data_IF_712496812333
#
_entry.id   IF_712496812333
#
_cell.length_a   1.000
_cell.length_b   1.000
_cell.length_c   1.000
_cell.angle_alpha   90.00
_cell.angle_beta   90.00
_cell.angle_gamma   90.00
#
_symmetry.space_group_name_H-M   'P 1'
#
loop_
_entity.id
_entity.type
_entity.pdbx_description
1 polymer ?
#
# COMPACT_ATOMS: atom_id res chain seq x y z
N UNK A 1 -73.78 23.67 13.78
CA UNK A 1 -74.65 22.61 15.06
C UNK A 1 -73.72 23.34 16.33
N UNK A 2 -74.09 24.10 17.39
CA UNK A 2 -73.85 24.57 18.47
C UNK A 2 -72.47 24.02 18.86
N UNK A 3 -71.47 24.67 19.35
CA UNK A 3 -70.94 24.72 20.65
C UNK A 3 -71.64 24.42 22.07
N UNK A 4 -71.95 23.91 22.43
CA UNK A 4 -72.25 23.37 24.13
C UNK A 4 -70.73 23.96 24.78
N UNK A 5 -71.01 25.35 25.53
CA UNK A 5 -70.51 25.25 26.29
C UNK A 5 -70.78 23.80 27.77
N UNK A 6 -69.69 23.60 28.33
CA UNK A 6 -69.94 22.09 29.56
C UNK A 6 -70.29 23.42 30.59
N UNK A 7 -71.18 22.85 31.27
CA UNK A 7 -71.32 23.22 32.73
C UNK A 7 -70.08 23.98 33.35
N UNK A 8 -70.51 24.74 33.63
CA UNK A 8 -69.53 25.61 35.19
C UNK A 8 -70.21 25.49 36.36
N UNK A 9 -69.53 24.81 37.40
CA UNK A 9 -70.63 25.29 38.91
C UNK A 9 -69.51 26.67 39.26
N UNK A 10 -70.60 27.26 39.44
CA UNK A 10 -70.59 28.74 39.69
C UNK A 10 -69.54 28.38 40.84
N UNK A 11 -68.37 29.48 41.18
CA UNK A 11 -68.12 29.66 42.35
C UNK A 11 -66.70 28.85 42.74
N UNK A 12 -66.46 27.98 42.29
CA UNK A 12 -64.86 26.89 42.39
C UNK A 12 -64.36 27.25 41.24
N UNK A 13 -63.00 27.97 41.51
CA UNK A 13 -61.80 27.93 40.95
C UNK A 13 -61.22 26.60 41.14
N UNK A 14 -61.14 25.87 39.89
CA UNK A 14 -60.03 24.62 39.73
C UNK A 14 -58.98 25.02 39.19
N UNK A 15 -57.99 24.88 40.10
CA UNK A 15 -56.48 25.06 39.66
C UNK A 15 -56.01 24.31 38.94
N UNK A 16 -56.10 23.72 37.53
CA UNK A 16 -55.29 22.54 37.21
C UNK A 16 -53.64 22.87 37.38
N UNK A 17 -53.37 22.18 38.62
CA UNK A 17 -51.99 22.40 38.54
C UNK A 17 -51.42 21.92 36.91
N UNK A 18 -50.85 22.69 36.36
CA UNK A 18 -49.80 22.62 35.20
C UNK A 18 -48.45 22.00 36.28
N UNK A 19 -48.86 20.46 35.94
CA UNK A 19 -47.48 19.96 36.79
C UNK A 19 -46.12 20.13 35.75
N UNK A 20 -45.46 20.85 35.55
CA UNK A 20 -44.18 20.60 35.19
C UNK A 20 -43.78 19.36 34.78
N UNK A 21 -43.65 18.97 33.80
CA UNK A 21 -42.86 17.39 34.09
C UNK A 21 -42.26 17.97 33.14
N UNK A 22 -40.72 17.57 34.23
CA UNK A 22 -39.36 18.08 33.10
C UNK A 22 -39.27 16.20 33.39
N UNK A 23 -39.29 15.72 31.81
CA UNK A 23 -39.05 14.87 31.96
C UNK A 23 -37.65 14.17 31.99
N UNK A 24 -37.74 13.69 32.53
CA UNK A 24 -36.45 12.81 33.40
C UNK A 24 -35.29 12.45 32.55
N UNK A 25 -34.13 13.37 32.86
CA UNK A 25 -33.33 12.93 32.25
C UNK A 25 -32.86 11.18 32.12
N UNK A 26 -33.47 10.78 31.18
CA UNK A 26 -32.95 9.21 31.35
C UNK A 26 -31.91 8.60 30.21
N UNK A 27 -30.80 8.89 30.36
CA UNK A 27 -29.97 8.20 29.41
C UNK A 27 -30.07 7.18 28.28
N UNK A 28 -30.60 6.23 29.79
CA UNK A 28 -31.06 4.29 29.49
C UNK A 28 -31.72 4.35 28.29
N UNK A 29 -32.77 4.69 28.79
CA UNK A 29 -33.65 4.42 27.86
C UNK A 29 -33.72 5.33 27.00
N UNK A 30 -33.30 6.52 27.02
CA UNK A 30 -33.30 7.07 25.27
C UNK A 30 -31.99 6.41 24.07
N UNK A 31 -31.06 5.66 25.04
CA UNK A 31 -29.78 5.20 24.39
C UNK A 31 -30.57 3.48 23.47
N UNK A 32 -31.73 3.10 24.59
CA UNK A 32 -31.93 1.84 24.40
C UNK A 32 -33.20 1.87 23.03
N UNK A 33 -33.69 3.69 22.98
CA UNK A 33 -34.56 4.05 22.09
C UNK A 33 -33.77 4.37 20.76
N UNK A 34 -32.86 4.78 20.58
CA UNK A 34 -32.08 5.23 19.76
C UNK A 34 -31.40 3.57 18.97
N UNK A 35 -30.80 2.65 19.74
CA UNK A 35 -31.03 1.12 18.96
C UNK A 35 -31.91 0.79 18.63
N UNK A 36 -32.94 0.53 19.40
CA UNK A 36 -34.22 -0.06 18.58
C UNK A 36 -34.50 0.80 17.20
N UNK A 37 -34.84 2.28 17.19
CA UNK A 37 -34.94 2.91 15.85
C UNK A 37 -34.07 1.83 14.55
N UNK A 38 -32.75 2.22 15.47
CA UNK A 38 -31.37 1.46 14.68
C UNK A 38 -31.63 0.17 13.73
N UNK A 39 -32.45 -1.03 14.85
CA UNK A 39 -32.69 -2.11 14.63
C UNK A 39 -34.13 -2.12 13.41
N UNK A 40 -35.26 -1.19 13.75
CA UNK A 40 -36.25 -1.21 12.78
C UNK A 40 -35.91 -1.28 11.62
N UNK A 41 -35.09 0.32 11.61
CA UNK A 41 -34.51 0.44 9.75
C UNK A 41 -33.60 -0.12 9.26
N UNK A 42 -33.50 -1.12 9.76
CA UNK A 42 -32.63 -2.64 9.26
C UNK A 42 -30.78 -1.78 9.07
N UNK A 43 -30.75 -1.06 9.90
CA UNK A 43 -29.28 0.17 9.44
C UNK A 43 -29.31 1.05 8.66
N UNK A 44 -30.57 1.44 7.92
CA UNK A 44 -30.65 2.70 7.67
C UNK A 44 -30.22 4.06 8.89
N UNK A 45 -28.67 4.03 8.54
CA UNK A 45 -28.28 5.19 9.99
C UNK A 45 -29.06 6.52 9.91
N UNK A 46 -30.12 6.99 10.30
CA UNK A 46 -30.66 8.04 10.27
C UNK A 46 -29.34 8.74 10.64
N UNK A 47 -28.51 8.77 11.93
CA UNK A 47 -27.51 9.32 11.82
C UNK A 47 -26.59 10.20 10.59
N UNK A 48 -26.95 9.70 9.34
CA UNK A 48 -26.47 9.93 8.12
C UNK A 48 -27.32 10.35 7.30
N UNK A 49 -28.33 10.49 7.04
CA UNK A 49 -29.44 11.03 6.54
C UNK A 49 -30.56 11.63 7.16
N UNK A 50 -30.48 11.62 8.78
CA UNK A 50 -31.33 12.50 9.29
C UNK A 50 -32.86 11.78 9.24
N UNK A 51 -33.14 10.76 8.43
CA UNK A 51 -34.85 10.35 8.08
C UNK A 51 -34.63 9.03 7.07
N UNK A 52 -35.39 8.15 7.59
CA UNK A 52 -35.70 7.23 6.32
C UNK A 52 -35.77 7.83 4.79
N UNK A 53 -34.95 6.92 3.88
CA UNK A 53 -34.91 6.87 2.72
C UNK A 53 -35.76 6.18 1.51
N UNK A 54 -36.05 6.70 0.62
CA UNK A 54 -36.62 6.05 -0.36
C UNK A 54 -36.10 4.53 -0.72
N UNK A 55 -36.63 3.56 -1.03
CA UNK A 55 -35.68 2.54 -2.02
C UNK A 55 -34.54 2.68 -2.84
N UNK A 56 -33.29 3.00 -2.84
CA UNK A 56 -32.86 3.16 -4.00
C UNK A 56 -32.28 4.39 -4.58
N UNK A 57 -32.62 5.14 -3.26
CA UNK A 57 -32.42 7.23 -3.80
C UNK A 57 -31.61 7.26 -2.36
N UNK A 58 -31.35 8.69 -2.21
CA UNK A 58 -30.92 9.35 -0.98
C UNK A 58 -31.99 10.48 -0.67
N UNK A 59 -33.04 10.30 -0.98
CA UNK A 59 -34.33 11.43 -1.20
C UNK A 59 -34.78 10.50 -0.05
N UNK A 60 -35.35 11.88 1.25
CA UNK A 60 -36.47 11.26 2.34
C UNK A 60 -37.88 10.65 1.92
N UNK A 61 -38.24 9.57 2.72
CA UNK A 61 -39.54 8.74 2.21
C UNK A 61 -40.70 9.92 2.70
N UNK A 62 -40.44 9.86 4.16
CA UNK A 62 -41.72 11.15 4.47
C UNK A 62 -40.86 12.01 5.57
N UNK A 63 -41.24 13.33 5.97
CA UNK A 63 -40.83 14.09 6.81
C UNK A 63 -39.19 14.77 6.78
N UNK A 64 -39.18 15.75 7.83
CA UNK A 64 -37.72 16.64 7.92
C UNK A 64 -37.00 15.54 7.90
N UNK A 65 -35.64 15.82 7.52
CA UNK A 65 -34.43 15.42 8.05
C UNK A 65 -33.74 16.15 9.65
N UNK A 66 -33.72 15.09 10.71
CA UNK A 66 -32.86 15.28 11.87
C UNK A 66 -31.78 16.44 11.59
N UNK A 67 -31.78 17.34 12.14
CA UNK A 67 -30.85 18.64 11.72
C UNK A 67 -29.53 18.80 12.53
N UNK A 68 -29.05 17.48 13.29
CA UNK A 68 -27.76 16.42 13.42
C UNK A 68 -27.04 15.15 12.66
N UNK A 69 -27.55 14.87 11.73
CA UNK A 69 -27.28 13.91 10.72
C UNK A 69 -25.79 14.53 9.95
N UNK A 70 -25.08 13.67 9.67
CA UNK A 70 -23.85 13.87 9.02
C UNK A 70 -24.04 14.35 7.62
N UNK A 71 -25.29 14.39 6.80
CA UNK A 71 -25.22 14.81 5.49
C UNK A 71 -25.76 16.00 5.77
N UNK A 72 -26.78 16.46 6.63
CA UNK A 72 -27.09 18.10 6.59
C UNK A 72 -25.71 18.70 7.64
N UNK A 73 -25.05 18.61 8.39
CA UNK A 73 -23.87 19.08 8.47
C UNK A 73 -22.64 19.51 7.15
N UNK A 74 -21.59 20.92 7.57
CA UNK A 74 -20.88 20.95 6.90
C UNK A 74 -20.11 19.97 6.42
N UNK A 75 -19.19 20.18 5.38
CA UNK A 75 -18.11 19.09 4.79
C UNK A 75 -16.70 19.05 5.43
N UNK A 76 -16.89 19.22 7.29
CA UNK A 76 -15.91 19.46 7.80
C UNK A 76 -15.77 18.74 8.77
N UNK A 77 -14.32 18.36 9.10
CA UNK A 77 -14.05 17.16 10.12
C UNK A 77 -14.20 17.28 11.83
N UNK A 78 -14.50 18.81 12.32
CA UNK A 78 -14.98 19.12 13.66
C UNK A 78 -16.53 18.74 13.72
N UNK A 79 -16.96 18.84 12.55
CA UNK A 79 -18.76 18.55 13.04
C UNK A 79 -18.75 16.86 12.55
N UNK A 80 -18.05 16.49 11.97
CA UNK A 80 -18.77 15.35 11.65
C UNK A 80 -17.94 14.36 12.41
N UNK A 81 -16.75 14.42 13.38
CA UNK A 81 -16.15 13.94 14.28
C UNK A 81 -16.82 13.44 14.90
N UNK A 82 -17.82 14.24 15.72
CA UNK A 82 -18.47 14.12 16.77
C UNK A 82 -19.76 12.72 16.72
N UNK A 83 -19.77 12.79 15.27
CA UNK A 83 -21.18 11.66 15.24
C UNK A 83 -20.25 10.26 14.80
N UNK A 84 -19.23 10.47 14.47
CA UNK A 84 -17.75 9.34 14.37
C UNK A 84 -17.50 8.68 15.82
N UNK A 85 -17.62 9.25 16.67
CA UNK A 85 -17.59 9.36 18.34
C UNK A 85 -18.63 8.40 19.07
N UNK A 86 -19.65 9.29 18.53
CA UNK A 86 -21.28 8.95 19.02
C UNK A 86 -21.52 7.14 18.60
N UNK A 87 -20.97 7.21 17.24
CA UNK A 87 -21.05 5.76 16.88
C UNK A 87 -20.20 4.81 17.56
N UNK A 88 -19.11 5.11 17.36
CA UNK A 88 -18.21 4.18 18.47
C UNK A 88 -18.06 4.00 19.72
N UNK A 89 -19.04 4.85 20.07
CA UNK A 89 -19.35 4.55 21.83
C UNK A 89 -20.37 3.06 21.97
N UNK A 90 -22.03 3.81 20.65
CA UNK A 90 -22.68 2.62 20.71
C UNK A 90 -21.64 1.14 20.38
N UNK A 91 -20.90 1.42 19.60
CA UNK A 91 -20.66 0.00 18.94
C UNK A 91 -19.80 -0.60 19.67
N UNK A 92 -18.95 0.06 20.57
CA UNK A 92 -18.34 -0.83 21.94
C UNK A 92 -19.10 -1.37 23.11
N UNK A 93 -20.57 -0.66 23.36
CA UNK A 93 -21.64 -1.06 24.13
C UNK A 93 -22.37 -2.64 23.28
N UNK A 94 -22.25 -2.11 21.89
CA UNK A 94 -23.13 -2.95 21.46
C UNK A 94 -22.66 -3.77 20.53
N UNK A 95 -21.65 -4.09 20.22
CA UNK A 95 -21.01 -4.57 19.09
C UNK A 95 -21.34 -5.56 18.15
N UNK A 96 -22.70 -6.31 18.11
CA UNK A 96 -23.82 -6.70 16.86
C UNK A 96 -24.42 -5.85 15.82
N UNK A 97 -24.27 -4.47 16.10
CA UNK A 97 -24.54 -3.80 15.49
C UNK A 97 -23.85 -2.91 13.89
N UNK A 98 -22.41 -3.58 14.40
CA UNK A 98 -21.36 -3.49 13.32
C UNK A 98 -21.82 -3.96 11.94
N UNK A 99 -22.48 -5.10 11.86
CA UNK A 99 -23.20 -5.53 10.36
C UNK A 99 -23.57 -4.68 9.69
N UNK A 100 -25.06 -3.72 10.45
CA UNK A 100 -25.74 -2.64 9.97
C UNK A 100 -24.55 -1.76 9.64
N UNK A 101 -23.51 -1.45 10.45
CA UNK A 101 -23.41 0.10 9.52
C UNK A 101 -22.19 -0.58 8.72
N UNK A 102 -21.67 -2.02 8.29
CA UNK A 102 -21.13 -2.79 7.29
C UNK A 102 -22.04 -2.06 5.88
N UNK A 103 -23.26 -3.02 6.42
CA UNK A 103 -24.46 -2.97 5.54
C UNK A 103 -24.78 -1.27 4.87
N UNK A 104 -24.39 -0.34 5.53
CA UNK A 104 -24.99 0.77 5.51
C UNK A 104 -24.05 1.45 4.21
N UNK A 105 -22.86 1.57 4.82
CA UNK A 105 -21.06 1.43 4.28
C UNK A 105 -21.10 1.02 2.85
N UNK A 106 -21.46 -0.06 2.89
CA UNK A 106 -21.40 -1.11 1.73
C UNK A 106 -22.53 -0.01 0.48
N UNK A 107 -24.07 -0.07 0.79
CA UNK A 107 -24.56 0.68 0.17
C UNK A 107 -24.44 1.95 -0.10
N UNK A 108 -24.07 3.01 0.83
CA UNK A 108 -23.79 4.17 0.26
C UNK A 108 -22.05 4.69 -1.03
N UNK A 109 -21.10 3.52 -0.73
CA UNK A 109 -20.33 3.43 -1.27
C UNK A 109 -20.27 2.83 -2.82
N UNK A 110 -21.58 2.39 -2.63
CA UNK A 110 -22.24 1.40 -3.98
C UNK A 110 -23.13 2.88 -4.79
N UNK A 111 -23.37 3.59 -4.20
CA UNK A 111 -24.28 4.14 -4.82
C UNK A 111 -23.91 6.19 -4.79
N UNK A 112 -22.57 6.17 -4.74
CA UNK A 112 -21.59 7.41 -4.36
C UNK A 112 -22.39 8.74 -5.31
N UNK A 113 -23.27 7.85 -6.78
CA UNK A 113 -23.81 8.88 -7.98
C UNK A 113 -24.98 9.08 -7.44
N UNK A 114 -25.58 8.70 -6.12
CA UNK A 114 -27.13 8.92 -5.79
C UNK A 114 -26.39 10.17 -5.15
N UNK A 115 -25.23 10.62 -5.03
CA UNK A 115 -25.02 11.94 -3.39
C UNK A 115 -24.17 13.17 -4.40
N UNK A 116 -24.39 14.11 -3.83
CA UNK A 116 -24.42 15.42 -4.33
C UNK A 116 -22.53 15.71 -4.06
N UNK A 117 -21.94 16.40 -4.40
CA UNK A 117 -20.15 16.56 -4.48
C UNK A 117 -20.06 16.85 -3.10
N UNK A 118 -20.67 17.60 -2.30
CA UNK A 118 -20.70 18.21 -0.65
C UNK A 118 -21.15 16.84 0.24
N UNK A 119 -22.24 15.96 -0.07
CA UNK A 119 -22.48 15.07 0.61
C UNK A 119 -21.71 13.95 0.19
N UNK A 120 -20.86 13.86 -0.65
CA UNK A 120 -19.69 12.50 -0.76
C UNK A 120 -18.68 13.28 0.23
N UNK A 121 -17.95 14.33 -0.23
CA UNK A 121 -16.90 14.75 0.64
C UNK A 121 -17.11 14.30 2.59
N UNK A 122 -18.37 14.60 2.73
CA UNK A 122 -19.25 14.14 3.57
C UNK A 122 -19.04 12.87 4.13
N UNK A 123 -18.98 12.20 3.33
CA UNK A 123 -18.69 10.89 3.40
C UNK A 123 -17.68 10.30 3.14
N UNK A 124 -16.67 10.78 2.70
CA UNK A 124 -15.42 11.25 2.72
C UNK A 124 -14.82 10.80 4.09
N UNK A 125 -15.27 12.36 4.44
CA UNK A 125 -14.35 12.46 5.58
C UNK A 125 -14.97 11.60 6.84
N UNK A 126 -15.94 11.27 6.74
CA UNK A 126 -17.10 10.38 7.85
C UNK A 126 -16.07 8.89 7.82
N UNK A 127 -15.83 8.34 6.59
CA UNK A 127 -15.13 7.42 6.19
C UNK A 127 -13.95 6.97 6.88
N UNK A 128 -13.04 8.16 6.38
CA UNK A 128 -11.64 8.53 7.33
C UNK A 128 -11.63 8.73 8.88
N UNK A 129 -12.27 9.39 9.36
CA UNK A 129 -12.43 9.26 10.94
C UNK A 129 -12.42 8.00 11.47
N UNK A 130 -13.86 7.03 10.55
CA UNK A 130 -14.28 5.85 11.53
C UNK A 130 -12.72 5.11 11.41
N UNK A 131 -11.90 5.11 10.30
CA UNK A 131 -10.50 3.94 10.46
C UNK A 131 -9.77 5.03 11.50
N UNK A 132 -9.10 5.92 11.08
CA UNK A 132 -8.57 6.50 12.14
C UNK A 132 -9.02 6.23 13.69
N UNK A 133 -10.45 6.34 13.87
CA UNK A 133 -11.08 6.59 15.35
C UNK A 133 -10.77 4.79 15.58
N UNK A 134 -10.34 3.97 15.21
CA UNK A 134 -10.52 2.56 14.84
C UNK A 134 -12.13 1.91 15.17
N UNK A 135 -12.81 2.48 14.51
CA UNK A 135 -13.98 2.00 14.72
C UNK A 135 -14.27 0.68 14.85
N UNK A 136 -14.44 0.03 16.14
CA UNK A 136 -14.54 -1.89 16.52
C UNK A 136 -15.01 -2.58 14.93
N UNK A 137 -14.29 -3.02 14.12
CA UNK A 137 -14.47 -4.15 13.42
C UNK A 137 -15.18 -3.93 11.95
N UNK A 138 -14.93 -2.46 11.25
CA UNK A 138 -15.44 -1.87 10.13
C UNK A 138 -14.15 -2.19 9.24
N UNK A 139 -14.71 -3.38 8.55
CA UNK A 139 -14.10 -4.03 7.84
C UNK A 139 -13.39 -3.69 6.43
N UNK A 140 -12.33 -2.93 6.36
CA UNK A 140 -11.43 -1.85 5.41
C UNK A 140 -12.13 -2.71 3.61
N UNK A 141 -12.18 -4.20 3.59
CA UNK A 141 -12.64 -4.36 2.29
C UNK A 141 -13.96 -4.29 2.14
N UNK A 142 -14.97 -3.94 2.99
CA UNK A 142 -16.35 -3.60 3.05
C UNK A 142 -16.42 -2.06 2.52
N UNK A 143 -15.56 -0.97 2.71
CA UNK A 143 -15.01 0.14 2.37
C UNK A 143 -14.78 0.29 0.54
N UNK A 144 -13.70 -0.38 0.63
CA UNK A 144 -12.84 -0.32 -0.69
C UNK A 144 -13.62 -0.62 -1.92
N UNK A 145 -13.61 -2.24 -1.72
CA UNK A 145 -14.06 -3.11 -3.19
C UNK A 145 -15.42 -2.31 -3.09
N UNK A 146 -16.39 -1.97 -2.83
CA UNK A 146 -18.17 -1.96 -3.19
C UNK A 146 -17.75 -0.47 -4.11
N UNK A 147 -16.85 0.40 -4.20
CA UNK A 147 -16.73 1.57 -4.78
C UNK A 147 -16.25 1.15 -6.17
N UNK A 148 -15.63 0.43 -6.61
CA UNK A 148 -15.26 -0.41 -7.57
C UNK A 148 -15.63 -0.47 -9.00
N UNK A 149 -16.99 -0.18 -8.94
CA UNK A 149 -18.16 -0.34 -9.84
C UNK A 149 -17.08 0.06 -11.28
N UNK A 150 -17.35 0.13 -12.76
CA UNK A 150 -16.88 0.52 -13.84
C UNK A 150 -17.87 1.87 -13.91
N UNK A 151 -19.06 2.04 -13.58
CA UNK A 151 -19.75 3.04 -13.81
C UNK A 151 -19.11 4.52 -12.90
N UNK A 152 -18.74 3.74 -11.80
CA UNK A 152 -18.73 5.05 -10.48
C UNK A 152 -17.07 5.36 -10.95
N UNK A 153 -15.96 4.20 -10.92
CA UNK A 153 -14.82 4.40 -11.18
C UNK A 153 -14.98 5.63 -12.76
N UNK A 154 -15.54 5.25 -13.72
CA UNK A 154 -16.02 5.43 -15.38
C UNK A 154 -16.14 7.47 -15.45
N UNK A 155 -17.10 7.80 -14.29
CA UNK A 155 -17.50 8.83 -13.71
C UNK A 155 -16.65 9.57 -12.68
N UNK A 156 -15.45 9.05 -12.27
CA UNK A 156 -14.47 9.90 -12.02
C UNK A 156 -15.07 9.81 -10.11
N UNK A 157 -16.11 9.43 -9.62
CA UNK A 157 -16.58 9.58 -8.51
C UNK A 157 -15.61 8.80 -7.42
N UNK A 158 -15.22 7.50 -7.44
CA UNK A 158 -14.16 7.00 -7.25
C UNK A 158 -12.89 8.03 -6.62
N UNK A 159 -12.04 8.11 -7.72
CA UNK A 159 -10.98 8.97 -7.64
C UNK A 159 -11.63 10.11 -6.32
N UNK A 160 -12.42 11.00 -6.90
CA UNK A 160 -12.57 12.15 -5.70
C UNK A 160 -12.60 11.94 -4.53
N UNK A 161 -13.43 10.80 -4.25
CA UNK A 161 -14.05 9.87 -2.70
C UNK A 161 -12.42 9.57 -2.23
N UNK A 162 -12.26 8.85 -3.05
CA UNK A 162 -10.45 8.31 -2.25
C UNK A 162 -9.62 9.92 -1.96
N UNK A 163 -9.35 10.81 -2.74
CA UNK A 163 -8.46 12.03 -2.46
C UNK A 163 -9.02 12.74 -1.36
N UNK A 164 -10.43 12.78 -1.42
CA UNK A 164 -10.44 13.18 0.43
C UNK A 164 -10.68 12.41 1.68
N UNK A 165 -10.72 11.24 0.98
CA UNK A 165 -10.34 10.02 2.17
C UNK A 165 -9.23 9.55 2.49
N UNK A 166 -8.17 9.97 1.26
CA UNK A 166 -6.44 10.08 1.80
C UNK A 166 -5.97 11.21 2.87
N UNK A 167 -6.63 12.19 2.37
CA UNK A 167 -6.32 13.51 2.74
C UNK A 167 -6.58 13.96 4.05
N UNK A 168 -7.75 13.21 4.52
CA UNK A 168 -8.85 13.49 6.05
C UNK A 168 -8.24 12.55 6.65
N UNK A 169 -7.52 11.21 6.41
CA UNK A 169 -7.17 10.26 7.23
C UNK A 169 -5.57 10.28 7.74
N UNK A 170 -5.03 10.68 6.88
CA UNK A 170 -3.29 11.61 6.71
C UNK A 170 -3.24 12.80 7.70
N UNK A 171 -3.90 13.26 8.42
CA UNK A 171 -4.08 14.24 9.40
C UNK A 171 -3.66 14.01 10.80
N UNK A 172 -4.08 12.72 11.03
CA UNK A 172 -3.61 11.59 12.18
C UNK A 172 -2.85 10.67 12.19
N UNK A 173 -2.56 9.53 10.98
CA UNK A 173 -2.38 9.13 10.44
C UNK A 173 -1.14 8.62 9.86
N UNK A 174 -0.13 8.14 9.78
CA UNK A 174 0.75 8.12 9.16
C UNK A 174 0.58 7.35 7.62
N UNK A 175 1.75 7.36 6.71
CA UNK A 175 1.59 6.89 5.49
C UNK A 175 1.32 5.41 5.27
N UNK A 176 2.33 4.35 6.55
CA UNK A 176 2.32 3.23 6.39
C UNK A 176 1.26 2.99 7.37
N UNK A 177 0.32 3.63 8.02
CA UNK A 177 -1.01 2.94 8.51
C UNK A 177 -2.26 3.25 6.81
N UNK A 178 -2.03 4.30 6.55
CA UNK A 178 -2.90 4.40 5.36
C UNK A 178 -2.32 3.18 4.30
N UNK A 179 -1.16 2.71 3.95
CA UNK A 179 -0.92 1.24 3.40
C UNK A 179 -1.39 0.17 3.83
N UNK A 180 -1.24 -0.04 5.29
CA UNK A 180 -2.08 -0.74 5.91
C UNK A 180 -3.20 -0.98 5.97
N UNK A 181 -4.10 0.26 5.93
CA UNK A 181 -5.45 -0.05 5.64
C UNK A 181 -6.03 -0.34 4.32
N UNK A 182 -5.50 0.17 3.18
CA UNK A 182 -5.32 -0.22 2.02
C UNK A 182 -5.18 -1.95 1.26
N UNK A 183 -3.83 -2.16 1.92
CA UNK A 183 -3.36 -4.08 2.30
C UNK A 183 -5.09 -4.55 2.47
N UNK A 184 -4.97 -4.59 3.70
CA UNK A 184 -6.62 -5.03 4.35
C UNK A 184 -7.88 -5.03 3.27
N UNK A 185 -8.30 -3.48 2.87
CA UNK A 185 -8.84 -3.64 1.74
C UNK A 185 -8.97 -4.00 0.38
N UNK A 186 -7.48 -4.69 0.45
CA UNK A 186 -7.23 -6.01 -0.86
C UNK A 186 -7.45 -4.41 -2.04
N UNK A 187 -7.01 -3.20 -1.67
CA UNK A 187 -6.47 -2.60 -2.80
C UNK A 187 -5.70 -1.70 -3.41
N UNK A 188 -4.43 -1.80 -2.51
CA UNK A 188 -3.06 -1.10 -2.51
C UNK A 188 -2.26 -1.81 -3.85
N UNK A 189 -2.41 -2.79 -4.16
CA UNK A 189 -1.78 -3.70 -5.47
C UNK A 189 -2.30 -2.93 -6.74
N UNK A 190 -3.82 -2.15 -6.69
CA UNK A 190 -4.58 -1.28 -8.08
C UNK A 190 -4.70 -0.27 -7.39
N UNK A 191 -4.10 0.66 -7.27
CA UNK A 191 -4.08 2.27 -6.91
C UNK A 191 -4.67 2.86 -8.37
N UNK A 192 -4.02 2.22 -8.93
CA UNK A 192 -4.83 2.59 -11.05
C UNK A 192 -6.32 2.47 -11.06
N UNK A 193 -6.72 1.56 -10.25
CA UNK A 193 -8.46 1.08 -10.33
C UNK A 193 -9.32 1.76 -10.18
N UNK A 194 -8.88 3.27 -9.00
CA UNK A 194 -9.68 4.35 -8.76
C UNK A 194 -9.81 5.36 -9.84
N UNK A 195 -9.23 5.26 -10.64
CA UNK A 195 -8.87 6.30 -11.95
C UNK A 195 -9.78 5.85 -12.78
N UNK A 196 -10.43 6.85 -13.35
CA UNK A 196 -11.05 6.54 -14.83
C UNK A 196 -10.42 5.63 -15.83
N UNK A 197 -10.61 5.04 -16.82
CA UNK A 197 -10.19 3.73 -17.36
C UNK A 197 -9.47 4.43 -18.74
N UNK A 198 -9.27 5.53 -18.80
CA UNK A 198 -8.62 6.46 -19.56
C UNK A 198 -7.60 7.21 -19.09
N UNK A 199 -7.36 7.27 -17.85
CA UNK A 199 -6.86 7.99 -17.17
C UNK A 199 -5.43 7.05 -15.96
N UNK A 200 -5.62 5.83 -16.08
CA UNK A 200 -4.78 4.50 -15.63
C UNK A 200 -3.37 4.80 -15.96
N UNK A 201 -2.63 5.65 -15.97
CA UNK A 201 -1.25 5.73 -15.90
C UNK A 201 -0.34 6.23 -14.75
N UNK A 202 0.71 6.11 -14.85
CA UNK A 202 1.96 6.37 -13.52
C UNK A 202 2.20 8.14 -13.85
N UNK A 203 1.94 8.58 -15.01
CA UNK A 203 1.88 9.67 -14.94
C UNK A 203 0.34 10.85 -14.49
N UNK A 204 -0.21 10.01 -14.52
CA UNK A 204 -1.79 10.80 -14.54
C UNK A 204 -1.80 9.97 -13.18
N UNK A 205 -1.80 8.87 -12.04
CA UNK A 205 -1.53 8.86 -10.65
C UNK A 205 -0.77 10.21 -9.98
N UNK A 206 0.77 10.15 -10.30
CA UNK A 206 1.58 11.06 -9.96
C UNK A 206 1.07 12.32 -10.23
N UNK A 207 0.70 13.31 -11.40
CA UNK A 207 0.27 14.37 -11.44
C UNK A 207 -0.76 14.40 -10.59
N UNK A 208 -2.45 14.28 -10.50
CA UNK A 208 -3.48 13.92 -9.24
C UNK A 208 -2.65 14.28 -7.59
N UNK A 209 -2.19 13.46 -7.65
CA UNK A 209 -2.22 13.58 -5.83
C UNK A 209 -0.41 13.84 -5.90
N UNK A 210 0.17 15.03 -6.38
CA UNK A 210 0.94 15.92 -5.96
C UNK A 210 0.40 16.66 -5.91
N UNK A 211 -1.05 17.03 -7.02
CA UNK A 211 -1.56 18.50 -7.33
C UNK A 211 -2.24 18.64 -5.50
N UNK A 212 -2.95 17.03 -5.21
CA UNK A 212 -3.61 17.39 -3.68
C UNK A 212 -2.95 17.57 -2.64
N UNK A 213 -1.09 17.20 -3.38
CA UNK A 213 -0.90 17.45 -1.24
C UNK A 213 -0.17 16.23 -0.77
N UNK A 214 -0.56 15.05 -1.64
CA UNK A 214 0.01 13.50 -1.48
C UNK A 214 1.49 13.09 -1.72
N UNK A 215 2.00 14.06 -2.12
CA UNK A 215 3.42 13.78 -2.40
C UNK A 215 4.04 12.32 -1.96
N UNK A 216 3.66 11.95 -0.32
CA UNK A 216 4.42 10.45 0.09
C UNK A 216 3.54 9.40 -0.56
N UNK A 217 2.54 9.78 -1.07
CA UNK A 217 1.69 8.88 -1.55
C UNK A 217 2.74 8.00 -2.72
N UNK A 218 2.54 9.51 -3.72
CA UNK A 218 3.27 9.33 -5.35
C UNK A 218 4.54 8.89 -5.23
N UNK A 219 5.29 8.90 -4.21
CA UNK A 219 7.08 8.34 -3.73
C UNK A 219 6.84 7.07 -3.62
N UNK A 220 5.62 6.66 -2.70
CA UNK A 220 5.97 5.70 -2.31
C UNK A 220 4.93 4.41 -3.58
N UNK A 221 4.64 5.31 -4.74
CA UNK A 221 3.82 4.70 -5.89
C UNK A 221 4.61 4.29 -6.69
N UNK A 222 5.75 5.16 -6.74
CA UNK A 222 6.61 4.87 -7.66
C UNK A 222 7.98 3.83 -6.96
N UNK A 223 8.27 4.13 -5.77
CA UNK A 223 9.23 3.23 -5.45
C UNK A 223 8.73 1.58 -5.46
N UNK A 224 7.19 1.66 -5.08
CA UNK A 224 6.24 -0.20 -5.07
C UNK A 224 6.42 0.06 -6.48
N UNK A 225 6.00 0.48 -7.58
CA UNK A 225 6.49 0.33 -8.90
C UNK A 225 7.92 -0.44 -9.89
N UNK A 226 8.69 0.70 -8.94
CA UNK A 226 9.87 0.15 -9.24
C UNK A 226 10.16 -1.02 -9.16
N UNK A 227 10.09 -1.71 -7.36
CA UNK A 227 10.86 -2.59 -7.28
C UNK A 227 9.70 -3.92 -7.93
N UNK A 228 8.42 -3.55 -8.22
CA UNK A 228 8.16 -4.81 -9.14
C UNK A 228 8.52 -4.53 -10.48
N UNK A 229 8.92 -3.77 -10.87
CA UNK A 229 9.71 -3.65 -12.38
C UNK A 229 10.95 -4.64 -12.32
N UNK A 230 11.39 -4.32 -11.33
CA UNK A 230 12.64 -4.93 -10.52
C UNK A 230 12.73 -6.67 -10.31
N UNK A 231 11.58 -6.82 -9.96
CA UNK A 231 11.07 -8.27 -9.45
C UNK A 231 10.43 -9.18 -10.72
N UNK A 232 9.45 -8.35 -11.71
CA UNK A 232 9.49 -8.99 -13.04
C UNK A 232 10.38 -9.27 -13.81
N UNK A 233 11.99 -8.38 -14.05
CA UNK A 233 12.83 -8.42 -14.70
C UNK A 233 13.83 -9.33 -14.41
N UNK A 234 13.87 -9.73 -12.98
CA UNK A 234 14.53 -10.42 -12.40
C UNK A 234 14.40 -11.71 -12.86
N UNK A 235 12.71 -12.14 -12.64
CA UNK A 235 12.26 -13.36 -12.85
C UNK A 235 11.93 -13.83 -14.44
N UNK A 236 11.82 -12.91 -14.99
CA UNK A 236 12.34 -13.01 -16.93
C UNK A 236 13.79 -13.46 -17.56
N UNK A 237 14.24 -13.36 -16.37
CA UNK A 237 15.99 -13.19 -16.48
C UNK A 237 16.31 -14.49 -15.75
N UNK A 238 16.38 -15.01 -14.65
CA UNK A 238 16.01 -15.92 -14.74
C UNK A 238 15.66 -17.28 -15.27
N UNK A 239 14.81 -16.90 -15.76
CA UNK A 239 13.99 -18.51 -16.66
C UNK A 239 14.83 -18.03 -18.40
N UNK A 240 15.12 -17.27 -18.73
CA UNK A 240 16.03 -17.19 -19.77
C UNK A 240 18.05 -18.03 -19.42
N UNK A 241 17.71 -17.39 -18.52
CA UNK A 241 19.49 -18.18 -18.22
C UNK A 241 18.97 -19.57 -17.40
N UNK A 242 18.02 -19.89 -17.26
CA UNK A 242 17.69 -21.29 -16.92
C UNK A 242 17.62 -22.13 -17.87
N UNK A 243 17.24 -21.40 -18.51
CA UNK A 243 16.54 -22.36 -20.39
C UNK A 243 18.05 -22.21 -20.91
N UNK A 244 19.13 -21.66 -20.85
CA UNK A 244 20.19 -21.22 -21.76
C UNK A 244 19.73 -20.90 -22.86
N UNK A 245 19.38 -19.56 -22.87
CA UNK A 245 18.60 -18.64 -24.10
C UNK A 245 20.14 -18.27 -24.35
N UNK A 246 20.11 -17.99 -25.87
CA UNK A 246 21.20 -17.30 -26.60
C UNK A 246 21.65 -16.73 -25.68
N UNK A 247 23.06 -15.81 -25.49
CA UNK A 247 24.05 -14.86 -24.49
C UNK A 247 23.32 -13.79 -25.49
N UNK A 248 23.44 -13.29 -26.46
CA UNK A 248 23.10 -11.72 -27.54
C UNK A 248 21.85 -11.66 -26.95
N UNK A 249 20.99 -12.69 -27.28
CA UNK A 249 19.29 -12.03 -26.56
C UNK A 249 19.25 -12.01 -25.40
N UNK A 250 19.90 -12.68 -24.21
CA UNK A 250 19.76 -12.16 -22.94
C UNK A 250 20.67 -10.62 -22.90
N UNK A 251 21.83 -10.43 -23.40
CA UNK A 251 21.99 -9.01 -23.64
C UNK A 251 20.94 -7.98 -23.66
N UNK A 252 20.61 -8.56 -25.17
CA UNK A 252 19.16 -7.46 -26.06
C UNK A 252 18.47 -7.65 -24.85
N UNK A 253 17.83 -8.44 -24.50
CA UNK A 253 16.55 -8.05 -23.36
C UNK A 253 17.11 -7.17 -22.28
N UNK A 254 18.09 -7.26 -21.40
CA UNK A 254 18.47 -6.64 -20.93
C UNK A 254 18.58 -5.43 -21.03
N UNK A 255 19.36 -4.97 -22.29
CA UNK A 255 18.91 -3.77 -22.79
C UNK A 255 18.59 -2.65 -22.89
N UNK A 256 17.05 -3.45 -23.48
CA UNK A 256 15.75 -3.22 -23.73
C UNK A 256 14.89 -3.05 -22.37
N UNK A 257 15.33 -4.00 -21.40
CA UNK A 257 14.47 -3.42 -19.90
C UNK A 257 15.17 -2.24 -19.02
N UNK A 258 16.72 -2.16 -19.45
CA UNK A 258 17.19 -1.00 -18.73
C UNK A 258 16.81 0.42 -19.54
N UNK A 259 16.38 0.26 -20.68
CA UNK A 259 15.59 1.71 -21.27
C UNK A 259 14.69 2.01 -21.38
N UNK A 260 14.03 0.57 -21.30
CA UNK A 260 11.85 1.00 -20.91
C UNK A 260 11.97 1.47 -19.28
N UNK A 261 12.69 0.66 -18.30
CA UNK A 261 12.19 0.74 -16.81
C UNK A 261 13.55 2.17 -16.43
N UNK A 262 14.33 3.07 -17.15
CA UNK A 262 15.42 3.78 -16.74
C UNK A 262 15.66 3.50 -15.54
N UNK A 263 16.20 1.98 -15.29
CA UNK A 263 17.13 1.38 -14.25
C UNK A 263 18.75 1.65 -14.18
N UNK A 264 18.90 2.48 -12.92
CA UNK A 264 20.41 2.55 -12.64
C UNK A 264 21.18 1.64 -12.74
N UNK A 265 22.41 1.93 -13.57
CA UNK A 265 23.28 0.62 -13.74
C UNK A 265 24.04 -0.61 -13.02
N UNK A 266 23.88 0.71 -11.39
CA UNK A 266 24.43 -0.25 -10.13
C UNK A 266 23.10 -1.35 -9.95
N UNK A 267 21.92 -1.10 -9.96
CA UNK A 267 21.18 -1.87 -9.49
C UNK A 267 20.88 -3.03 -11.20
N UNK A 268 21.55 -2.79 -11.98
CA UNK A 268 20.82 -3.86 -13.33
C UNK A 268 22.57 -4.80 -13.39
N UNK A 269 23.51 -4.57 -12.59
CA UNK A 269 24.55 -5.10 -12.05
C UNK A 269 24.28 -6.23 -10.78
N UNK A 270 23.10 -5.85 -10.15
CA UNK A 270 22.98 -5.98 -8.90
C UNK A 270 22.38 -7.55 -9.34
N UNK A 271 21.12 -7.12 -10.05
CA UNK A 271 20.23 -7.78 -10.71
C UNK A 271 20.95 -9.18 -11.65
N UNK A 272 21.55 -8.73 -12.14
CA UNK A 272 22.44 -9.74 -13.50
C UNK A 272 22.97 -11.19 -12.57
N UNK A 273 23.75 -10.51 -11.27
CA UNK A 273 24.41 -10.79 -10.38
C UNK A 273 23.27 -11.80 -9.92
N UNK A 274 22.11 -11.85 -9.17
CA UNK A 274 21.29 -12.57 -8.50
C UNK A 274 21.05 -13.22 -9.15
N UNK A 275 20.60 -12.87 -10.76
CA UNK A 275 19.99 -13.81 -11.56
C UNK A 275 20.65 -14.96 -11.91
N UNK A 276 21.86 -15.25 -12.06
CA UNK A 276 22.90 -16.22 -12.65
C UNK A 276 22.99 -16.61 -11.43
N UNK A 277 22.94 -16.45 -10.03
CA UNK A 277 23.03 -16.87 -8.81
C UNK A 277 22.19 -17.56 -8.33
N UNK A 278 20.96 -17.38 -8.69
CA UNK A 278 19.51 -18.13 -8.78
C UNK A 278 19.24 -18.66 -9.51
N UNK A 279 19.99 -18.97 -10.93
CA UNK A 279 19.80 -19.67 -11.77
C UNK A 279 20.73 -21.32 -11.70
N UNK A 280 21.45 -21.21 -10.52
CA UNK A 280 22.28 -22.47 -10.03
C UNK A 280 21.53 -23.52 -9.92
N UNK A 281 22.00 -24.66 -10.01
CA UNK A 281 21.17 -26.04 -9.56
C UNK A 281 21.91 -26.38 -8.82
N UNK A 282 21.42 -26.48 -7.16
CA UNK A 282 22.25 -27.18 -6.46
C UNK A 282 21.59 -28.50 -5.94
N UNK A 283 22.74 -29.15 -5.56
CA UNK A 283 22.64 -30.40 -5.21
C UNK A 283 22.75 -30.96 -3.39
N UNK A 284 21.85 -31.34 -2.63
CA UNK A 284 21.36 -31.32 -1.65
C UNK A 284 22.74 -32.41 -0.59
N UNK A 285 23.37 -33.31 -1.39
CA UNK A 285 23.89 -33.74 -0.95
C UNK A 285 26.07 -33.47 -1.13
N UNK A 286 26.16 -32.84 -2.50
CA UNK A 286 27.65 -32.52 -2.81
C UNK A 286 27.96 -31.15 -2.57
N UNK A 287 28.71 -30.80 -1.84
CA UNK A 287 29.18 -29.67 -1.53
C UNK A 287 30.46 -28.83 -2.95
N UNK A 288 31.04 -30.45 -3.24
CA UNK A 288 31.96 -30.19 -4.58
C UNK A 288 31.33 -29.99 -5.62
N UNK A 289 30.00 -30.80 -5.88
CA UNK A 289 29.44 -30.33 -7.12
C UNK A 289 28.48 -28.76 -7.09
N UNK A 290 28.50 -28.48 -6.07
CA UNK A 290 27.66 -27.04 -5.98
C UNK A 290 28.74 -25.92 -6.33
N UNK A 291 30.08 -26.30 -5.73
CA UNK A 291 31.48 -25.10 -5.73
C UNK A 291 31.16 -24.94 -7.40
N UNK A 292 31.07 -26.56 -8.31
CA UNK A 292 31.20 -26.62 -9.36
C UNK A 292 30.59 -25.63 -10.25
N UNK A 293 29.27 -25.82 -9.65
CA UNK A 293 27.90 -25.73 -10.35
C UNK A 293 27.71 -24.29 -10.46
N UNK A 294 28.17 -23.54 -9.44
CA UNK A 294 28.03 -22.02 -9.11
C UNK A 294 29.04 -21.58 -10.02
N UNK A 295 30.39 -21.85 -9.90
CA UNK A 295 31.51 -21.13 -10.78
C UNK A 295 31.70 -21.71 -12.22
N UNK A 296 30.86 -22.98 -12.56
CA UNK A 296 30.07 -22.75 -13.84
C UNK A 296 29.53 -21.81 -15.00
N UNK A 297 28.52 -21.59 -13.85
CA UNK A 297 27.48 -20.47 -13.95
C UNK A 297 28.38 -18.98 -14.36
N UNK A 298 29.19 -18.82 -13.20
CA UNK A 298 29.61 -17.29 -13.01
C UNK A 298 30.83 -17.33 -14.71
N UNK A 299 31.55 -18.39 -15.06
CA UNK A 299 32.08 -18.41 -16.40
C UNK A 299 31.17 -18.29 -17.68
N UNK A 300 29.84 -19.36 -17.09
CA UNK A 300 29.38 -18.80 -18.84
C UNK A 300 28.38 -17.63 -18.83
N UNK A 301 27.88 -16.80 -18.23
CA UNK A 301 27.56 -16.02 -18.03
C UNK A 301 28.51 -14.55 -17.46
N UNK A 302 29.87 -14.98 -17.94
CA UNK A 302 30.55 -13.62 -17.47
C UNK A 302 30.49 -12.02 -18.83
N UNK A 303 30.53 -13.18 -19.90
CA UNK A 303 30.39 -11.56 -20.85
C UNK A 303 29.42 -10.82 -20.59
N UNK A 304 28.50 -11.27 -20.01
CA UNK A 304 26.56 -10.51 -19.47
C UNK A 304 27.39 -9.53 -18.38
N UNK A 305 28.09 -10.38 -17.91
CA UNK A 305 28.32 -9.48 -16.67
C UNK A 305 29.40 -8.29 -17.02
N UNK A 306 30.34 -8.42 -18.11
CA UNK A 306 31.14 -7.85 -18.34
C UNK A 306 30.56 -6.86 -19.59
N UNK A 307 29.42 -6.94 -20.29
CA UNK A 307 28.60 -6.20 -21.01
C UNK A 307 28.23 -4.89 -19.99
N UNK A 308 27.71 -4.68 -19.16
CA UNK A 308 27.00 -3.83 -18.22
C UNK A 308 28.04 -3.38 -17.14
N UNK A 309 29.23 -4.02 -16.76
CA UNK A 309 30.30 -4.00 -15.58
C UNK A 309 31.17 -2.79 -16.53
N UNK A 310 30.45 -1.43 -16.75
CA UNK A 310 31.63 -1.27 -17.99
C UNK A 310 32.66 0.10 -17.30
N UNK A 311 32.62 0.19 -16.42
CA UNK A 311 33.62 0.90 -15.63
C UNK A 311 33.92 -0.02 -13.79
N UNK A 312 34.70 1.13 -13.09
CA UNK A 312 35.87 0.45 -12.13
C UNK A 312 34.39 0.45 -11.04
N UNK A 313 33.72 1.59 -10.79
CA UNK A 313 32.37 1.74 -9.81
C UNK A 313 31.33 0.63 -9.76
N UNK A 314 31.40 0.21 -11.17
CA UNK A 314 29.88 -0.96 -11.29
C UNK A 314 30.95 -2.53 -10.93
N UNK A 315 32.14 -2.60 -11.35
CA UNK A 315 32.96 -3.63 -11.29
C UNK A 315 33.07 -3.79 -9.53
N UNK A 316 33.10 -2.29 -9.01
CA UNK A 316 33.54 -2.48 -7.50
C UNK A 316 31.94 -2.94 -6.98
N UNK A 317 31.39 -2.67 -6.98
CA UNK A 317 29.23 -2.88 -7.05
C UNK A 317 29.67 -4.31 -7.31
N UNK A 318 29.59 -4.90 -8.14
CA UNK A 318 29.52 -6.28 -8.46
C UNK A 318 30.51 -7.20 -6.74
N UNK A 319 31.14 -6.89 -6.96
CA UNK A 319 32.57 -7.01 -5.93
C UNK A 319 31.57 -7.34 -4.12
N UNK A 320 31.12 -6.33 -4.18
CA UNK A 320 30.28 -5.69 -2.94
C UNK A 320 29.14 -6.90 -2.79
N UNK A 321 28.39 -7.11 -3.92
CA UNK A 321 27.13 -7.89 -4.03
C UNK A 321 27.56 -9.34 -3.53
N UNK A 322 28.92 -10.08 -4.35
CA UNK A 322 29.27 -10.83 -4.58
C UNK A 322 29.66 -11.25 -2.93
N UNK A 323 30.57 -10.14 -2.56
CA UNK A 323 30.94 -10.23 -0.35
C UNK A 323 29.77 -10.67 0.05
N UNK A 324 29.03 -9.45 -0.09
CA UNK A 324 27.59 -9.83 0.22
C UNK A 324 27.10 -11.05 0.68
N UNK A 325 26.65 -12.06 -0.80
CA UNK A 325 25.97 -12.93 -0.90
C UNK A 325 26.49 -14.28 -0.35
N UNK A 326 28.44 -14.43 -0.92
CA UNK A 326 28.94 -15.42 0.34
C UNK A 326 29.20 -14.96 1.71
N UNK A 327 28.41 -14.24 2.15
CA UNK A 327 28.49 -13.85 3.60
C UNK A 327 27.63 -14.58 3.97
N UNK A 328 25.94 -14.61 3.41
CA UNK A 328 24.56 -14.84 4.12
C UNK A 328 24.53 -15.95 3.43
N UNK A 329 25.20 -16.76 2.40
CA UNK A 329 25.03 -18.08 1.87
C UNK A 329 26.40 -19.19 2.28
N UNK A 330 26.14 -20.01 3.08
CA UNK A 330 27.29 -20.77 3.79
C UNK A 330 27.72 -21.62 2.75
N UNK A 331 27.08 -22.25 1.69
CA UNK A 331 27.48 -23.11 0.30
C UNK A 331 28.51 -22.38 -0.42
N UNK A 332 28.65 -20.55 -0.30
CA UNK A 332 29.26 -19.65 -1.34
C UNK A 332 30.31 -19.17 -0.19
N UNK A 333 30.22 -19.24 0.97
CA UNK A 333 31.26 -18.43 1.82
C UNK A 333 33.05 -18.95 1.68
N UNK A 334 33.13 -20.12 1.09
CA UNK A 334 34.62 -20.66 0.48
C UNK A 334 35.07 -20.41 -0.65
N UNK A 335 34.49 -19.79 -1.27
CA UNK A 335 33.66 -20.12 -2.76
C UNK A 335 34.51 -18.31 -3.27
N UNK A 336 34.49 -17.56 -2.61
CA UNK A 336 34.47 -16.13 -2.58
C UNK A 336 35.89 -16.36 -3.47
N UNK A 337 36.78 -16.31 -2.93
CA UNK A 337 38.40 -16.31 -3.80
C UNK A 337 38.26 -16.85 -5.39
N UNK A 338 37.50 -17.94 -5.39
CA UNK A 338 37.84 -18.58 -6.63
C UNK A 338 36.48 -18.02 -7.63
N UNK A 339 35.32 -17.23 -7.02
CA UNK A 339 34.54 -17.09 -7.84
C UNK A 339 35.51 -15.08 -8.54
N UNK A 340 35.89 -14.71 -7.13
CA UNK A 340 36.75 -13.30 -7.88
C UNK A 340 37.56 -13.29 -8.76
N UNK A 341 38.58 -14.94 -8.76
CA UNK A 341 39.39 -15.04 -9.89
C UNK A 341 38.64 -15.08 -10.74
N UNK A 342 37.65 -15.75 -11.22
CA UNK A 342 37.09 -15.99 -12.40
C UNK A 342 36.32 -15.40 -12.53
N UNK A 343 35.92 -13.92 -12.01
CA UNK A 343 35.48 -12.64 -12.77
C UNK A 343 36.61 -12.00 -13.32
N UNK A 344 37.82 -11.94 -12.83
CA UNK A 344 39.20 -11.26 -13.14
C UNK A 344 39.74 -12.12 -14.15
N UNK A 345 39.70 -13.65 -14.54
CA UNK A 345 39.99 -14.26 -15.25
C UNK A 345 38.97 -14.33 -16.99
N UNK A 346 37.49 -13.74 -16.78
CA UNK A 346 37.16 -13.19 -17.69
C UNK A 346 36.88 -12.06 -17.83
N UNK A 347 37.51 -11.00 -17.67
CA UNK A 347 37.71 -9.18 -17.51
C UNK A 347 36.72 -8.86 -17.40
N UNK A 348 35.89 -9.26 -16.34
CA UNK A 348 34.55 -8.86 -15.64
C UNK A 348 35.20 -7.91 -14.48
N UNK A 349 36.25 -8.08 -13.87
CA UNK A 349 36.85 -7.59 -12.49
C UNK A 349 38.30 -7.05 -13.67
N UNK A 350 38.16 -5.58 -13.49
CA UNK A 350 39.86 -5.15 -13.15
C UNK A 350 40.86 -5.72 -12.04
N UNK A 351 42.02 -5.31 -12.57
CA UNK A 351 42.66 -5.92 -11.02
C UNK A 351 43.01 -4.26 -10.12
N UNK A 352 43.04 -3.31 -11.16
CA UNK A 352 42.77 -1.87 -10.05
C UNK A 352 41.42 -1.95 -8.97
N UNK A 353 40.50 -2.43 -9.59
CA UNK A 353 39.11 -2.37 -8.67
C UNK A 353 38.87 -3.81 -7.46
N UNK A 354 39.56 -4.97 -8.00
CA UNK A 354 40.00 -5.93 -6.97
C UNK A 354 41.41 -5.50 -6.14
N UNK A 355 42.00 -4.66 -6.49
CA UNK A 355 43.17 -4.01 -5.29
C UNK A 355 42.23 -2.95 -4.21
N UNK A 356 41.79 -2.28 -5.28
CA UNK A 356 40.74 -1.14 -4.28
C UNK A 356 40.15 -1.56 -3.01
N UNK A 357 39.37 -2.59 -3.64
CA UNK A 357 38.33 -3.42 -2.79
C UNK A 357 39.15 -3.73 -1.38
N UNK A 358 40.60 -4.44 -1.76
CA UNK A 358 41.16 -5.40 -0.96
C UNK A 358 41.65 -4.56 -0.18
N UNK A 359 41.93 -3.01 -0.55
CA UNK A 359 43.00 -2.49 0.52
C UNK A 359 41.96 -1.23 1.20
N UNK A 360 40.60 -0.72 0.57
CA UNK A 360 40.17 0.59 0.83
C UNK A 360 38.60 0.01 0.87
N UNK A 361 38.20 -1.33 0.92
CA UNK A 361 36.85 -1.81 0.54
C UNK A 361 36.40 -1.31 2.18
N UNK A 362 35.19 -0.62 1.54
CA UNK A 362 34.40 -0.34 3.09
C UNK A 362 33.47 -0.93 3.25
N UNK A 363 32.60 -2.24 3.01
CA UNK A 363 31.40 -3.40 3.36
C UNK A 363 32.45 -3.77 4.51
N UNK A 364 31.23 -3.79 5.61
CA UNK A 364 32.45 -4.77 6.73
C UNK A 364 31.19 -6.63 6.83
N UNK A 365 30.78 -6.43 5.93
CA UNK A 365 29.96 -7.79 6.37
C UNK A 365 31.09 -8.98 5.99
N UNK A 366 32.34 -9.55 6.44
CA UNK A 366 32.53 -11.00 6.48
C UNK A 366 34.31 -10.56 5.90
N UNK A 367 34.24 -8.65 6.14
CA UNK A 367 35.36 -8.49 4.99
C UNK A 367 36.73 -8.67 6.06
N UNK A 368 36.74 -9.20 7.20
CA UNK A 368 38.37 -9.70 7.63
C UNK A 368 38.50 -11.12 7.32
N UNK A 369 37.37 -12.04 6.98
CA UNK A 369 37.82 -13.69 6.37
C UNK A 369 37.85 -13.22 4.99
N UNK A 370 37.42 -12.27 4.00
CA UNK A 370 37.14 -12.19 2.69
C UNK A 370 38.51 -11.70 2.25
N UNK A 371 39.09 -10.61 2.96
CA UNK A 371 40.69 -10.04 2.80
C UNK A 371 41.45 -11.08 2.78
N UNK A 372 41.94 -12.48 3.77
CA UNK A 372 42.42 -13.31 4.19
C UNK A 372 42.29 -14.26 3.15
N UNK A 373 41.22 -14.27 2.63
CA UNK A 373 40.84 -15.70 1.72
C UNK A 373 41.52 -15.06 0.43
N UNK A 374 41.52 -13.90 -0.09
CA UNK A 374 42.11 -13.20 -0.96
C UNK A 374 43.30 -12.73 -1.41
N UNK A 375 44.11 -12.47 -0.37
CA UNK A 375 45.62 -12.45 -0.06
C UNK A 375 46.53 -13.41 -1.09
N UNK A 376 46.20 -14.71 -1.44
CA UNK A 376 47.49 -14.78 -2.31
C UNK A 376 47.34 -14.64 -3.66
N UNK A 377 45.66 -14.16 -4.08
CA UNK A 377 45.48 -13.75 -5.15
C UNK A 377 45.99 -12.03 -5.62
N UNK A 378 45.60 -11.65 -4.74
CA UNK A 378 46.22 -10.23 -4.45
C UNK A 378 48.07 -10.06 -4.04
N UNK A 379 48.64 -10.68 -3.92
CA UNK A 379 49.94 -11.04 -3.57
C UNK A 379 50.61 -11.37 -5.04
N UNK A 380 49.96 -12.36 -6.09
CA UNK A 380 49.71 -12.80 -7.23
C UNK A 380 49.48 -11.29 -8.12
N UNK A 381 48.84 -11.11 -8.36
CA UNK A 381 48.59 -9.51 -9.27
C UNK A 381 49.46 -8.76 -8.93
N UNK A 382 50.06 -8.12 -7.57
CA UNK A 382 50.91 -7.13 -7.38
C UNK A 382 52.28 -7.75 -7.94
N UNK A 383 52.51 -9.13 -7.66
CA UNK A 383 53.80 -9.53 -8.05
C UNK A 383 53.89 -9.47 -10.04
N UNK A 384 52.50 -10.32 -10.71
CA UNK A 384 52.76 -10.21 -11.77
C UNK A 384 53.15 -8.63 -12.53
N UNK A 385 52.74 -7.38 -11.83
CA UNK A 385 53.11 -6.78 -12.34
C UNK A 385 54.48 -5.78 -12.18
N UNK A 386 55.44 -6.71 -11.32
CA UNK A 386 56.45 -6.14 -10.93
C UNK A 386 57.83 -6.76 -11.79
N UNK A 387 57.10 -7.59 -13.01
CA UNK A 387 57.98 -8.65 -13.85
C UNK A 387 57.40 -8.30 -14.93
N UNK A 388 57.18 -7.60 -15.64
CA UNK A 388 56.00 -6.36 -16.80
C UNK A 388 57.26 -5.67 -16.53
#
# INVERSE_FOLDING_TARGET
>A
MSSKERPTLGGTRIKTRKRNIAAPLDPAAFADAVVQIYLDNAGDLVVFTGGRTQPGTTKPDEGERHPYSVLESEPTRELILPSVIYIQKILRRRPFLIKNLENVMRRFLQSLELFEENERKKLAIFTALAFSQKLSGLPPETVFQPMLKDNLVGKGLVLSFITEFFKEYLIDNSLDDLISILKRGKVEDNLLEFFPSAKRTEESFSEHFTKEGLVALVEYNEKKIFEVKLKEMKSALTTQITEETDMSEVIETVKQRVKDAKLPDVEVVRILWDVIMDAVQWSGKNQQQNANAALRQVKTWAELLNTFCTNGKLELELMYKVQMQCYEDAKLMKLFPDIVKSLYDEDVLAEDTILHWFRKGTNPKGRQTFVKALEPLVNWLEEAEEEE
#
